data_IF_969294188701
#
_entry.id   IF_969294188701
#
_cell.length_a   1.000
_cell.length_b   1.000
_cell.length_c   1.000
_cell.angle_alpha   90.00
_cell.angle_beta   90.00
_cell.angle_gamma   90.00
#
_symmetry.space_group_name_H-M   'P 1'
#
loop_
_entity.id
_entity.type
_entity.pdbx_description
1 polymer ?
#
# COMPACT_ATOMS: atom_id res chain seq x y z
N UNK A 1 29.27 -19.22 9.27
CA UNK A 1 28.08 -18.69 9.50
C UNK A 1 27.63 -18.36 11.03
N UNK A 2 27.54 -17.13 11.27
CA UNK A 2 27.13 -16.90 12.49
C UNK A 2 25.52 -16.65 13.13
N UNK A 3 25.35 -16.32 14.02
CA UNK A 3 23.66 -16.07 14.00
C UNK A 3 23.16 -14.71 13.69
N UNK A 4 22.17 -14.54 12.51
CA UNK A 4 21.75 -13.12 12.14
C UNK A 4 22.12 -13.46 10.34
N UNK A 5 23.14 -14.57 10.29
CA UNK A 5 23.35 -14.73 8.59
C UNK A 5 22.09 -15.26 8.04
N UNK A 6 21.71 -14.74 6.68
CA UNK A 6 20.95 -15.47 5.78
C UNK A 6 21.39 -16.60 4.83
N UNK A 7 20.70 -17.24 4.80
CA UNK A 7 20.74 -18.33 4.13
C UNK A 7 19.45 -18.70 2.68
N UNK A 8 20.57 -18.54 1.41
CA UNK A 8 19.29 -18.40 0.33
C UNK A 8 19.89 -20.07 -0.14
N UNK A 9 19.18 -20.68 -1.11
CA UNK A 9 19.14 -21.97 -0.84
C UNK A 9 18.57 -22.24 -2.97
N UNK A 10 19.73 -22.34 -3.57
CA UNK A 10 19.59 -22.82 -5.06
C UNK A 10 18.96 -23.78 -5.55
N UNK A 11 18.41 -24.31 -6.05
CA UNK A 11 18.01 -25.80 -6.32
C UNK A 11 18.06 -25.76 -8.22
N UNK A 12 19.19 -26.20 -8.84
CA UNK A 12 19.89 -26.49 -9.98
C UNK A 12 18.68 -27.68 -10.67
N UNK A 13 17.61 -28.37 -10.03
CA UNK A 13 17.05 -29.52 -10.82
C UNK A 13 15.92 -29.65 -9.81
N UNK A 14 14.69 -30.54 -9.64
CA UNK A 14 14.02 -30.82 -8.94
C UNK A 14 14.17 -31.59 -8.17
N UNK A 15 14.87 -32.70 -8.26
CA UNK A 15 15.02 -33.67 -7.31
C UNK A 15 15.96 -33.99 -7.54
N UNK A 16 16.68 -34.46 -5.90
CA UNK A 16 18.66 -35.02 -6.04
C UNK A 16 18.56 -36.30 -7.05
N UNK A 17 19.42 -36.14 -7.87
CA UNK A 17 19.69 -37.08 -8.44
C UNK A 17 18.78 -37.11 -9.79
N UNK A 18 17.87 -36.37 -9.87
CA UNK A 18 17.42 -36.04 -11.65
C UNK A 18 18.11 -35.12 -12.03
N UNK A 19 17.67 -35.35 -13.59
CA UNK A 19 18.22 -34.47 -14.89
C UNK A 19 16.95 -33.22 -15.30
N UNK A 20 15.59 -33.33 -14.38
CA UNK A 20 14.63 -32.05 -14.78
C UNK A 20 15.22 -30.82 -14.06
N UNK A 21 15.35 -29.87 -15.02
CA UNK A 21 16.09 -28.42 -14.62
C UNK A 21 15.05 -27.93 -13.89
N UNK A 22 15.30 -27.26 -12.74
CA UNK A 22 14.40 -26.35 -11.65
C UNK A 22 14.80 -25.04 -11.93
N UNK A 23 16.56 -24.94 -11.49
CA UNK A 23 17.14 -23.38 -12.04
C UNK A 23 16.22 -22.02 -11.00
N UNK A 24 16.13 -22.65 -9.65
CA UNK A 24 15.61 -21.74 -9.10
C UNK A 24 15.79 -21.21 -8.09
N UNK A 25 15.51 -19.93 -7.12
CA UNK A 25 15.99 -19.74 -5.69
C UNK A 25 14.43 -20.62 -4.92
N UNK A 26 14.75 -21.44 -4.01
CA UNK A 26 13.77 -22.22 -3.36
C UNK A 26 13.48 -21.89 -1.90
N UNK A 27 14.53 -21.33 -1.58
CA UNK A 27 14.11 -21.12 0.68
C UNK A 27 14.98 -20.04 0.62
N UNK A 28 14.50 -19.28 1.86
CA UNK A 28 15.60 -18.16 2.74
C UNK A 28 15.00 -18.28 3.91
N UNK A 29 16.21 -18.43 4.66
CA UNK A 29 16.22 -18.69 6.10
C UNK A 29 17.33 -17.91 7.00
N UNK A 30 17.07 -17.58 8.21
CA UNK A 30 17.77 -16.48 9.00
C UNK A 30 18.61 -17.92 10.02
N UNK A 31 19.71 -17.36 9.82
CA UNK A 31 20.62 -18.48 10.98
C UNK A 31 20.29 -17.98 12.53
N UNK A 32 19.79 -18.67 13.26
CA UNK A 32 19.39 -18.47 14.65
C UNK A 32 20.71 -18.18 15.66
N UNK A 33 20.29 -17.72 17.12
CA UNK A 33 20.97 -17.68 17.89
C UNK A 33 20.69 -19.06 18.29
N UNK A 34 21.95 -19.98 19.04
CA UNK A 34 22.03 -21.00 19.46
C UNK A 34 23.09 -22.02 19.76
N UNK A 35 23.08 -23.02 20.13
CA UNK A 35 24.22 -24.00 20.19
C UNK A 35 24.71 -24.67 18.85
N UNK A 36 25.78 -24.96 18.24
CA UNK A 36 26.01 -25.70 17.62
C UNK A 36 26.22 -27.22 17.98
N UNK A 37 24.90 -28.28 17.49
CA UNK A 37 25.25 -29.47 18.24
C UNK A 37 25.50 -30.44 16.85
N UNK A 38 26.39 -31.74 17.26
CA UNK A 38 26.42 -32.94 16.22
C UNK A 38 25.22 -33.88 16.19
N UNK A 39 24.92 -33.84 14.93
CA UNK A 39 23.77 -34.75 14.30
C UNK A 39 24.51 -35.95 14.70
N UNK A 40 23.49 -37.29 15.22
CA UNK A 40 24.31 -38.59 14.78
C UNK A 40 23.20 -39.31 13.84
N UNK A 41 24.23 -39.29 12.69
CA UNK A 41 23.08 -40.40 11.35
C UNK A 41 24.07 -41.14 10.83
N UNK A 42 24.74 -42.08 12.07
CA UNK A 42 25.14 -43.48 12.23
C UNK A 42 26.72 -43.26 11.77
N UNK A 43 26.95 -43.23 10.68
CA UNK A 43 28.46 -43.55 10.30
C UNK A 43 28.91 -42.15 9.93
N UNK A 44 27.90 -41.30 9.72
CA UNK A 44 28.44 -39.88 9.69
C UNK A 44 27.49 -38.96 10.61
N UNK A 45 28.27 -37.67 11.39
CA UNK A 45 27.91 -36.85 12.12
C UNK A 45 28.52 -35.47 12.05
N UNK A 46 27.78 -35.19 11.44
CA UNK A 46 27.48 -33.55 11.11
C UNK A 46 26.99 -32.58 12.03
N UNK A 47 27.99 -31.31 12.10
CA UNK A 47 27.63 -30.62 12.97
C UNK A 47 26.11 -29.61 12.40
N UNK A 48 25.11 -29.30 13.07
CA UNK A 48 23.55 -28.75 12.59
C UNK A 48 24.03 -27.50 13.63
N UNK A 49 23.09 -26.39 12.69
CA UNK A 49 22.67 -25.47 13.47
C UNK A 49 21.18 -25.02 13.21
N UNK A 50 20.59 -24.70 13.76
CA UNK A 50 19.34 -23.68 13.81
C UNK A 50 19.04 -23.17 12.67
N UNK A 51 18.06 -23.00 11.91
CA UNK A 51 17.18 -22.01 10.18
C UNK A 51 16.08 -21.48 10.82
N UNK A 52 15.67 -20.41 10.80
CA UNK A 52 14.36 -20.19 10.80
C UNK A 52 14.54 -19.71 9.28
N UNK A 53 13.46 -20.60 8.92
CA UNK A 53 12.87 -20.24 7.33
C UNK A 53 11.65 -19.11 7.21
N UNK A 54 12.15 -18.27 6.18
CA UNK A 54 11.19 -17.30 6.05
C UNK A 54 9.78 -17.51 5.45
N UNK A 55 8.68 -17.11 5.29
CA UNK A 55 7.81 -17.39 3.98
C UNK A 55 8.68 -16.90 2.89
N UNK A 56 8.72 -18.09 1.66
CA UNK A 56 10.08 -17.74 0.52
C UNK A 56 8.78 -18.31 -0.59
N UNK A 57 8.27 -17.57 -1.93
CA UNK A 57 7.81 -17.74 -3.17
C UNK A 57 9.48 -18.07 -3.87
N UNK A 58 8.96 -18.78 -4.56
CA UNK A 58 10.37 -19.58 -5.37
C UNK A 58 10.99 -18.53 -6.37
N UNK A 59 12.07 -18.08 -7.31
CA UNK A 59 11.92 -17.02 -7.81
C UNK A 59 12.89 -17.69 -9.01
N UNK A 60 12.43 -18.31 -10.05
CA UNK A 60 12.91 -18.38 -11.57
C UNK A 60 14.60 -17.89 -11.29
N UNK A 61 15.60 -18.21 -11.92
CA UNK A 61 16.94 -17.24 -12.36
C UNK A 61 16.83 -16.62 -13.23
N UNK A 62 15.73 -17.13 -14.08
CA UNK A 62 15.81 -16.18 -15.45
C UNK A 62 14.97 -14.66 -15.25
N UNK A 63 14.46 -15.08 -14.32
CA UNK A 63 13.85 -13.64 -14.22
C UNK A 63 14.72 -12.88 -13.39
N UNK A 64 16.07 -12.94 -12.50
CA UNK A 64 16.52 -12.59 -11.68
C UNK A 64 18.00 -12.07 -12.48
N UNK A 65 18.40 -13.33 -13.03
CA UNK A 65 19.85 -13.44 -13.39
C UNK A 65 20.83 -12.23 -14.11
N UNK A 66 19.43 -11.30 -14.56
CA UNK A 66 20.16 -10.16 -15.17
C UNK A 66 20.72 -9.09 -14.32
N UNK A 67 20.21 -8.92 -12.98
CA UNK A 67 20.55 -8.09 -11.30
C UNK A 67 21.16 -8.91 -10.46
N UNK A 68 21.51 -10.28 -10.45
CA UNK A 68 22.16 -10.71 -9.61
C UNK A 68 23.88 -10.34 -9.90
N UNK A 69 24.41 -10.22 -8.41
CA UNK A 69 25.88 -9.91 -8.79
C UNK A 69 26.85 -11.51 -8.80
N UNK A 70 25.86 -12.33 -8.29
CA UNK A 70 25.95 -14.06 -8.10
C UNK A 70 26.14 -14.38 -9.64
N UNK A 71 25.57 -13.81 -10.32
CA UNK A 71 25.34 -14.12 -11.69
C UNK A 71 26.35 -13.32 -13.17
N UNK A 72 26.92 -12.29 -12.54
CA UNK A 72 27.66 -11.38 -13.46
C UNK A 72 28.62 -12.06 -13.79
N UNK A 73 29.36 -13.20 -13.70
CA UNK A 73 30.70 -13.68 -14.29
C UNK A 73 30.47 -14.70 -15.05
N UNK A 74 31.01 -14.99 -16.34
CA UNK A 74 30.93 -16.26 -17.03
C UNK A 74 30.79 -17.47 -16.47
N UNK A 75 30.48 -18.56 -16.47
CA UNK A 75 30.35 -19.81 -16.10
C UNK A 75 30.03 -19.83 -14.48
N UNK A 76 29.02 -18.57 -14.13
CA UNK A 76 29.15 -18.58 -12.25
C UNK A 76 28.40 -19.72 -11.77
N UNK A 77 27.66 -20.44 -12.56
CA UNK A 77 27.25 -22.14 -11.83
C UNK A 77 28.19 -22.82 -11.30
N UNK A 78 29.21 -22.21 -11.87
CA UNK A 78 30.74 -23.07 -10.96
C UNK A 78 30.74 -23.12 -9.76
N UNK A 79 30.57 -21.82 -9.04
CA UNK A 79 31.08 -21.77 -7.94
C UNK A 79 30.04 -22.28 -6.92
N UNK A 80 28.64 -22.41 -7.32
CA UNK A 80 27.74 -23.56 -6.59
C UNK A 80 28.32 -24.92 -5.96
N UNK A 81 29.28 -25.62 -6.85
CA UNK A 81 30.01 -26.76 -6.61
C UNK A 81 30.46 -26.65 -5.47
N UNK A 82 30.89 -26.05 -4.75
CA UNK A 82 31.35 -25.57 -3.53
C UNK A 82 30.87 -25.78 -2.31
N UNK A 83 29.28 -26.21 -2.53
CA UNK A 83 28.14 -26.18 -1.06
C UNK A 83 28.02 -24.71 -1.00
N UNK A 84 28.82 -24.19 -0.18
CA UNK A 84 28.59 -23.02 0.58
C UNK A 84 29.43 -22.14 0.14
N UNK A 85 28.60 -20.60 -0.61
CA UNK A 85 29.38 -19.36 -1.19
C UNK A 85 29.05 -18.52 -0.32
N UNK A 86 29.53 -16.70 -0.01
CA UNK A 86 29.13 -15.90 0.35
C UNK A 86 28.24 -15.63 -0.83
N UNK A 87 27.32 -14.54 -0.31
CA UNK A 87 26.10 -14.48 -1.04
C UNK A 87 26.56 -12.24 -1.00
N UNK A 88 26.37 -11.43 -1.79
CA UNK A 88 26.06 -10.00 -1.76
C UNK A 88 24.90 -9.42 -1.17
N UNK A 89 24.70 -8.79 -0.26
CA UNK A 89 23.46 -8.29 0.84
C UNK A 89 22.49 -8.24 -0.42
N UNK A 90 23.31 -7.24 -1.50
CA UNK A 90 21.98 -6.69 -2.16
C UNK A 90 21.51 -7.64 -3.56
N UNK A 91 21.70 -8.74 -3.45
CA UNK A 91 21.20 -10.08 -4.27
C UNK A 91 20.68 -10.97 -3.13
N UNK A 92 20.60 -10.69 -2.22
CA UNK A 92 19.28 -10.81 -1.01
C UNK A 92 18.17 -10.48 -1.28
N UNK A 93 18.51 -9.33 -0.96
CA UNK A 93 17.34 -8.03 -0.73
C UNK A 93 16.85 -7.74 -2.09
N UNK A 94 17.52 -8.54 -3.33
CA UNK A 94 17.09 -8.50 -4.91
C UNK A 94 15.68 -10.20 -5.06
N UNK A 95 16.22 -10.86 -4.11
CA UNK A 95 15.04 -12.34 -4.16
C UNK A 95 14.15 -11.98 -2.92
N UNK A 96 14.43 -11.00 -2.60
CA UNK A 96 13.38 -10.94 -1.27
C UNK A 96 11.83 -10.35 -1.73
N UNK A 97 12.22 -9.43 -2.77
CA UNK A 97 11.23 -8.62 -3.34
C UNK A 97 10.55 -8.60 -4.61
N UNK A 98 9.21 -9.38 -5.12
CA UNK A 98 8.46 -9.20 -6.68
C UNK A 98 9.00 -8.82 -6.91
N UNK A 99 9.34 -7.17 -7.00
CA UNK A 99 9.50 -6.26 -7.91
C UNK A 99 10.77 -5.91 -8.27
N UNK A 100 11.06 -5.89 -9.66
CA UNK A 100 12.07 -5.67 -10.28
C UNK A 100 12.70 -4.21 -9.85
N UNK A 101 11.60 -3.32 -10.17
CA UNK A 101 12.05 -1.51 -9.60
C UNK A 101 11.27 -1.12 -8.72
N UNK A 102 11.36 0.00 -8.08
CA UNK A 102 10.09 0.64 -7.17
C UNK A 102 8.62 1.25 -8.22
N UNK A 103 9.16 1.39 -9.13
CA UNK A 103 7.73 1.91 -10.40
C UNK A 103 7.15 0.89 -10.59
N UNK A 104 7.57 -0.55 -10.19
CA UNK A 104 6.38 -1.65 -10.73
C UNK A 104 5.72 -2.05 -8.99
N UNK A 105 5.90 -1.55 -8.21
CA UNK A 105 5.21 -1.91 -7.23
C UNK A 105 4.16 -1.00 -6.87
N UNK A 106 2.88 -1.76 -7.23
CA UNK A 106 1.33 -1.23 -6.87
C UNK A 106 0.81 -0.08 -5.77
N UNK A 107 1.58 -0.80 -4.21
CA UNK A 107 1.37 -0.12 -3.12
C UNK A 107 1.68 1.12 -3.20
N UNK A 108 3.75 1.19 -3.76
CA UNK A 108 4.24 1.85 -4.02
C UNK A 108 3.64 3.40 -4.44
N UNK A 109 3.43 3.06 -5.71
CA UNK A 109 2.99 4.03 -6.85
C UNK A 109 1.35 4.55 -5.88
N UNK A 110 0.94 3.18 -5.48
CA UNK A 110 -0.56 3.90 -4.77
C UNK A 110 -0.72 5.27 -3.79
N UNK A 111 0.63 5.07 -3.25
CA UNK A 111 0.59 5.87 -2.18
C UNK A 111 1.51 7.22 -2.68
N UNK A 112 2.88 7.06 -3.43
CA UNK A 112 2.96 7.99 -4.34
C UNK A 112 2.00 9.26 -5.25
N UNK A 113 1.23 8.29 -5.80
CA UNK A 113 -0.04 9.11 -6.88
C UNK A 113 -0.98 9.82 -5.92
N UNK A 114 -1.16 8.74 -4.62
CA UNK A 114 -2.26 9.14 -3.63
C UNK A 114 -1.26 11.01 -3.44
N UNK A 115 -0.15 10.92 -2.58
CA UNK A 115 0.42 11.67 -2.15
C UNK A 115 0.23 12.74 -3.18
N UNK A 116 1.14 13.00 -4.38
CA UNK A 116 0.90 13.85 -5.12
C UNK A 116 -0.56 14.52 -5.52
N UNK A 117 -1.62 13.67 -5.92
CA UNK A 117 -3.05 13.98 -5.95
C UNK A 117 -3.79 14.98 -5.12
N UNK A 118 -3.32 14.33 -3.21
CA UNK A 118 -3.54 15.00 -2.47
C UNK A 118 -2.98 16.70 -2.56
N UNK A 119 -1.78 16.78 -2.22
CA UNK A 119 -1.27 18.21 -2.66
C UNK A 119 -2.04 18.74 -3.82
N UNK A 120 -2.09 18.31 -4.74
CA UNK A 120 -3.02 19.22 -5.91
C UNK A 120 -4.29 19.50 -5.29
N UNK A 121 -4.80 19.28 -4.66
CA UNK A 121 -6.36 19.15 -3.75
C UNK A 121 -6.04 20.43 -3.09
N UNK A 122 -5.19 20.35 -1.93
CA UNK A 122 -5.12 21.02 -1.27
C UNK A 122 -4.48 22.55 -1.84
N UNK A 123 -3.77 22.59 -2.86
CA UNK A 123 -3.67 23.44 -3.28
C UNK A 123 -5.17 24.37 -3.70
N UNK A 124 -5.31 23.49 -4.58
CA UNK A 124 -6.85 23.99 -5.06
C UNK A 124 -7.65 24.62 -4.21
N UNK A 125 -7.65 24.06 -2.93
CA UNK A 125 -8.54 24.09 -1.58
C UNK A 125 -8.39 25.48 -0.76
N UNK A 126 -6.86 26.04 -0.80
CA UNK A 126 -6.13 26.97 -0.37
C UNK A 126 -6.83 28.14 -0.27
N UNK A 127 -7.74 28.59 -1.38
CA UNK A 127 -8.42 29.85 -2.00
C UNK A 127 -9.26 29.99 -0.78
N UNK A 128 -10.52 28.76 -0.59
CA UNK A 128 -11.10 28.50 0.32
C UNK A 128 -11.31 28.73 2.01
N UNK A 129 -10.09 28.20 2.07
CA UNK A 129 -9.48 28.14 3.56
C UNK A 129 -9.87 26.74 3.95
N UNK A 130 -9.92 26.01 2.86
CA UNK A 130 -11.22 24.50 3.64
C UNK A 130 -9.94 23.20 3.41
N UNK A 131 -9.71 23.00 4.68
CA UNK A 131 -8.87 21.46 4.10
C UNK A 131 -9.71 20.32 3.38
N UNK A 132 -8.89 19.46 2.73
CA UNK A 132 -9.42 18.01 2.26
C UNK A 132 -11.01 17.54 2.77
N UNK A 133 -10.41 17.43 3.96
CA UNK A 133 -11.74 16.09 4.75
C UNK A 133 -12.83 17.55 5.36
N UNK A 134 -12.55 19.14 5.33
CA UNK A 134 -13.25 20.10 5.32
C UNK A 134 -14.24 20.23 4.64
N UNK A 135 -13.98 19.95 3.12
CA UNK A 135 -14.04 20.28 1.88
C UNK A 135 -15.21 18.70 1.93
N UNK A 136 -14.37 17.77 1.54
CA UNK A 136 -15.47 16.56 1.31
C UNK A 136 -17.08 16.13 2.52
N UNK A 137 -16.52 17.02 3.85
CA UNK A 137 -17.88 16.90 4.65
C UNK A 137 -18.85 18.05 4.40
N UNK A 138 -18.41 18.99 3.51
CA UNK A 138 -19.12 20.12 3.48
C UNK A 138 -19.79 19.89 2.06
N UNK A 139 -19.15 19.46 1.43
CA UNK A 139 -19.89 18.82 -0.03
C UNK A 139 -20.47 17.82 0.06
N UNK A 140 -20.33 16.72 0.94
CA UNK A 140 -21.57 15.60 1.33
C UNK A 140 -22.64 16.02 1.63
N UNK A 141 -22.85 17.31 2.60
CA UNK A 141 -23.70 17.75 2.88
C UNK A 141 -24.53 18.92 2.38
N UNK A 142 -24.18 19.28 1.43
CA UNK A 142 -24.64 19.85 -0.26
C UNK A 142 -25.14 18.53 -0.72
N UNK A 143 -25.05 17.99 -0.84
CA UNK A 143 -25.95 16.46 -2.20
C UNK A 143 -26.39 15.53 -1.05
N UNK A 144 -26.60 15.38 0.07
CA UNK A 144 -27.44 14.93 0.77
C UNK A 144 -28.33 15.80 0.43
N UNK A 145 -29.80 14.79 0.53
CA UNK A 145 -31.07 15.76 0.53
C UNK A 145 -31.29 16.86 1.46
N UNK A 146 -31.83 17.96 1.51
CA UNK A 146 -31.98 18.80 2.15
C UNK A 146 -33.05 18.49 3.24
N UNK A 147 -33.74 17.68 2.13
CA UNK A 147 -35.29 17.10 2.73
C UNK A 147 -34.90 16.10 4.29
N UNK A 148 -33.88 15.15 4.18
CA UNK A 148 -33.43 14.23 4.78
C UNK A 148 -32.77 15.11 5.81
N UNK A 149 -32.89 14.83 7.22
CA UNK A 149 -32.36 15.21 8.45
C UNK A 149 -30.85 14.52 8.21
N UNK A 150 -29.65 14.73 8.44
CA UNK A 150 -28.75 13.65 9.01
C UNK A 150 -28.09 13.95 9.93
N UNK A 151 -27.52 13.08 10.66
CA UNK A 151 -27.10 13.06 12.15
C UNK A 151 -24.98 13.29 11.62
N UNK A 152 -24.48 13.71 12.61
CA UNK A 152 -22.75 13.40 12.45
C UNK A 152 -22.85 11.97 12.56
N UNK A 153 -23.33 10.91 12.99
CA UNK A 153 -23.21 9.55 12.86
C UNK A 153 -23.47 9.13 11.22
N UNK A 154 -24.40 9.55 10.63
CA UNK A 154 -25.19 9.20 9.39
C UNK A 154 -24.11 9.79 8.42
N UNK A 155 -23.38 11.54 8.66
CA UNK A 155 -22.50 11.83 7.97
C UNK A 155 -21.07 11.47 7.87
N UNK A 156 -20.64 10.67 8.98
CA UNK A 156 -19.34 9.70 9.19
C UNK A 156 -19.51 8.80 8.29
N UNK A 157 -20.57 7.59 8.55
CA UNK A 157 -20.95 6.40 7.78
C UNK A 157 -20.61 6.91 6.11
N UNK A 158 -21.99 8.24 5.49
CA UNK A 158 -21.80 8.04 4.14
C UNK A 158 -20.31 8.71 3.69
N UNK A 159 -19.50 9.19 4.40
CA UNK A 159 -18.25 9.85 4.17
C UNK A 159 -17.05 9.05 4.34
N UNK A 160 -17.48 7.36 5.40
CA UNK A 160 -16.56 6.88 5.26
C UNK A 160 -15.38 7.29 6.00
N UNK A 161 -15.74 8.03 7.16
CA UNK A 161 -14.85 9.06 8.00
C UNK A 161 -15.03 8.47 9.79
N UNK A 162 -13.76 8.50 10.43
CA UNK A 162 -14.44 8.08 11.61
C UNK A 162 -15.01 9.09 12.41
N UNK A 163 -16.08 9.23 13.40
CA UNK A 163 -17.31 9.63 13.68
C UNK A 163 -16.89 10.70 14.87
N UNK A 164 -15.38 10.60 15.42
CA UNK A 164 -14.57 11.99 16.52
C UNK A 164 -13.91 12.57 15.36
N UNK A 165 -13.23 12.56 14.87
CA UNK A 165 -12.74 13.04 13.38
C UNK A 165 -13.73 14.46 13.08
N UNK A 166 -15.00 13.42 12.14
CA UNK A 166 -16.28 14.20 12.24
C UNK A 166 -16.65 15.25 12.67
N UNK A 167 -16.88 15.08 14.04
CA UNK A 167 -17.62 15.69 14.83
C UNK A 167 -16.52 16.93 15.20
N UNK A 168 -15.30 17.01 15.03
CA UNK A 168 -14.20 17.75 15.23
C UNK A 168 -14.44 18.98 14.11
N UNK A 169 -14.19 18.37 12.52
CA UNK A 169 -14.54 18.93 11.32
C UNK A 169 -15.94 19.80 11.73
N UNK A 170 -16.90 19.10 12.10
CA UNK A 170 -18.26 19.60 12.03
C UNK A 170 -17.87 21.00 12.59
N UNK A 171 -17.83 20.92 14.30
CA UNK A 171 -17.36 21.79 14.66
C UNK A 171 -16.19 23.12 14.09
N UNK A 172 -15.57 22.96 13.63
CA UNK A 172 -14.47 23.76 13.18
C UNK A 172 -15.40 24.64 11.58
N UNK A 173 -16.33 23.95 10.94
CA UNK A 173 -17.09 24.39 9.66
C UNK A 173 -18.42 25.32 10.28
N UNK A 174 -19.01 24.85 11.17
CA UNK A 174 -19.79 25.56 12.45
C UNK A 174 -19.34 26.96 12.49
N UNK A 175 -18.26 26.99 13.14
CA UNK A 175 -17.32 27.77 13.80
C UNK A 175 -16.62 29.35 12.94
N UNK A 176 -16.42 28.59 11.44
CA UNK A 176 -16.81 29.22 10.08
C UNK A 176 -18.26 29.63 9.63
N UNK A 177 -19.18 29.22 9.92
CA UNK A 177 -20.62 30.00 9.68
C UNK A 177 -21.01 28.80 8.51
N UNK A 178 -20.26 27.50 8.43
CA UNK A 178 -20.81 27.18 7.03
C UNK A 178 -21.71 25.83 7.26
N UNK A 179 -21.79 25.24 8.24
CA UNK A 179 -23.15 25.14 8.78
C UNK A 179 -23.35 25.02 10.22
N UNK A 180 -24.35 24.20 10.70
CA UNK A 180 -25.53 24.57 11.83
C UNK A 180 -25.66 23.35 12.41
N UNK A 181 -26.12 23.37 13.20
CA UNK A 181 -26.47 21.69 14.34
C UNK A 181 -28.18 22.40 14.60
N UNK A 182 -29.22 21.93 14.39
CA UNK A 182 -30.37 22.06 14.21
C UNK A 182 -31.12 20.77 15.46
N UNK A 183 -32.28 21.09 15.93
CA UNK A 183 -33.05 20.30 17.19
C UNK A 183 -33.56 19.09 15.55
N UNK A 184 -33.42 17.99 15.93
CA UNK A 184 -33.79 16.77 14.79
C UNK A 184 -35.07 16.27 15.33
N UNK A 185 -35.84 16.43 13.77
CA UNK A 185 -37.21 17.00 13.67
C UNK A 185 -38.00 15.40 14.77
N UNK A 186 -37.67 14.56 14.54
CA UNK A 186 -38.45 13.07 14.68
C UNK A 186 -37.47 12.71 16.19
N UNK A 187 -36.22 13.02 16.38
CA UNK A 187 -35.87 12.71 17.87
C UNK A 187 -35.20 13.27 18.75
N UNK A 188 -35.99 14.01 19.76
CA UNK A 188 -35.49 14.96 20.78
C UNK A 188 -34.10 15.02 21.19
N UNK A 189 -33.11 14.04 21.15
CA UNK A 189 -31.91 13.42 22.24
C UNK A 189 -31.11 13.84 20.70
N UNK A 190 -31.00 14.09 19.62
CA UNK A 190 -30.53 14.46 18.75
C UNK A 190 -30.30 15.15 17.85
N UNK A 191 -29.46 15.74 17.11
CA UNK A 191 -28.89 16.72 16.19
C UNK A 191 -28.55 16.59 14.83
N UNK A 192 -29.63 17.40 13.92
CA UNK A 192 -29.42 17.13 12.71
C UNK A 192 -28.39 18.46 12.26
N UNK A 193 -27.70 18.19 10.93
CA UNK A 193 -26.45 18.95 10.17
C UNK A 193 -27.43 19.61 9.23
N UNK A 194 -27.07 20.71 9.20
CA UNK A 194 -28.08 21.41 7.84
C UNK A 194 -26.40 22.64 6.99
N UNK A 195 -26.58 22.65 6.22
CA UNK A 195 -25.61 23.55 5.28
C UNK A 195 -25.91 25.36 5.49
N UNK A 196 -25.37 26.08 5.79
CA UNK A 196 -25.72 27.62 5.63
C UNK A 196 -25.81 27.50 4.09
N UNK A 197 -26.25 29.09 3.75
CA UNK A 197 -26.58 29.10 2.38
C UNK A 197 -24.74 29.65 2.01
N UNK A 198 -24.03 30.28 3.12
CA UNK A 198 -22.93 30.95 2.37
C UNK A 198 -21.89 29.49 2.20
N UNK A 199 -22.25 28.72 3.36
CA UNK A 199 -21.06 26.83 2.98
C UNK A 199 -21.81 26.90 1.76
N UNK A 200 -23.36 26.45 1.00
CA UNK A 200 -23.22 26.03 -0.04
C UNK A 200 -22.88 26.81 -0.98
N UNK A 201 -22.19 28.16 -0.94
CA UNK A 201 -22.13 28.75 -1.76
C UNK A 201 -20.99 28.35 -1.78
N UNK A 202 -20.06 28.62 -0.72
CA UNK A 202 -18.58 28.33 -0.97
C UNK A 202 -18.58 26.60 -1.19
N UNK A 203 -19.00 25.71 -0.96
CA UNK A 203 -19.02 24.22 -1.04
C UNK A 203 -19.05 24.20 -3.05
N UNK A 204 -20.28 24.90 -3.86
CA UNK A 204 -19.70 25.28 -5.41
C UNK A 204 -18.76 25.37 -5.72
N UNK A 205 -18.25 26.76 -5.31
CA UNK A 205 -16.96 27.24 -5.68
C UNK A 205 -15.66 26.34 -5.36
N UNK A 206 -15.50 26.06 -4.19
CA UNK A 206 -14.34 24.50 -3.86
C UNK A 206 -14.46 22.97 -4.83
N UNK A 207 -15.95 22.76 -5.34
CA UNK A 207 -16.29 22.01 -6.41
C UNK A 207 -15.54 21.82 -7.42
N UNK A 208 -15.83 23.45 -7.74
CA UNK A 208 -15.46 23.75 -9.55
C UNK A 208 -13.92 24.15 -9.57
N UNK A 209 -13.35 23.66 -8.56
CA UNK A 209 -12.15 24.28 -8.42
C UNK A 209 -11.19 22.41 -8.39
N UNK A 210 -12.14 22.10 -7.28
CA UNK A 210 -11.67 20.39 -6.86
C UNK A 210 -11.52 19.97 -8.33
N UNK A 211 -12.71 20.14 -8.81
CA UNK A 211 -12.94 19.64 -10.73
C UNK A 211 -12.37 19.63 -11.28
N UNK A 212 -11.50 20.88 -11.37
CA UNK A 212 -10.44 21.62 -12.45
C UNK A 212 -9.25 21.12 -12.10
N UNK A 213 -9.11 20.86 -10.68
CA UNK A 213 -7.54 19.72 -10.43
C UNK A 213 -7.37 18.32 -10.93
N UNK A 214 -8.53 17.89 -10.39
CA UNK A 214 -8.66 16.49 -10.94
C UNK A 214 -8.47 16.30 -12.56
N UNK A 215 -9.39 17.01 -13.29
CA UNK A 215 -9.23 17.05 -14.66
C UNK A 215 -7.45 17.29 -15.48
N UNK A 216 -7.13 17.89 -14.11
CA UNK A 216 -5.73 18.63 -15.14
C UNK A 216 -4.81 17.39 -14.16
N UNK A 217 -4.83 16.45 -13.17
CA UNK A 217 -4.23 15.53 -13.07
C UNK A 217 -4.39 14.38 -13.63
N UNK A 218 -6.18 13.85 -13.53
CA UNK A 218 -6.29 13.04 -14.91
C UNK A 218 -5.77 12.51 -15.99
N UNK A 219 -5.58 14.01 -16.57
CA UNK A 219 -5.46 14.21 -18.11
C UNK A 219 -4.54 13.44 -18.63
N UNK A 220 -3.26 12.98 -18.35
CA UNK A 220 -2.05 12.38 -18.32
C UNK A 220 -2.94 10.86 -18.55
N UNK A 221 -3.72 10.38 -18.45
CA UNK A 221 -3.96 8.67 -18.73
C UNK A 221 -5.34 8.97 -19.91
N UNK A 222 -5.98 9.99 -20.20
CA UNK A 222 -6.07 10.20 -21.96
C UNK A 222 -7.98 9.56 -21.69
N UNK A 223 -7.22 8.57 -23.17
CA UNK A 223 -8.87 7.52 -23.29
C UNK A 223 -8.94 6.77 -22.14
N UNK A 224 -7.79 5.91 -21.09
CA UNK A 224 -7.12 4.80 -20.21
C UNK A 224 -8.15 5.15 -18.74
N UNK A 225 -8.44 7.18 -18.63
CA UNK A 225 -9.21 6.85 -17.38
C UNK A 225 -10.52 6.10 -16.99
N UNK A 226 -11.27 5.86 -18.24
CA UNK A 226 -12.40 5.33 -17.46
C UNK A 226 -11.83 3.66 -17.17
N UNK A 227 -10.92 2.78 -18.05
CA UNK A 227 -10.36 1.62 -17.25
C UNK A 227 -9.75 2.26 -16.02
N UNK A 228 -8.86 3.02 -15.40
CA UNK A 228 -8.35 3.10 -14.30
C UNK A 228 -9.18 3.34 -13.26
N UNK A 229 -10.46 4.29 -13.28
CA UNK A 229 -11.55 4.38 -12.21
C UNK A 229 -12.14 3.45 -12.00
N UNK A 230 -12.59 1.83 -13.60
CA UNK A 230 -12.97 0.50 -12.76
C UNK A 230 -11.78 -0.23 -12.18
N UNK A 231 -10.64 -0.11 -12.50
CA UNK A 231 -9.76 -0.54 -11.90
C UNK A 231 -9.84 -0.24 -10.19
N UNK A 232 -9.77 1.16 -9.89
CA UNK A 232 -9.90 1.16 -8.49
C UNK A 232 -11.35 0.84 -7.87
N UNK A 233 -12.56 0.74 -8.77
CA UNK A 233 -13.69 -0.06 -8.21
C UNK A 233 -13.66 -1.42 -7.79
N UNK A 234 -12.92 -2.11 -8.58
CA UNK A 234 -12.27 -3.49 -7.72
C UNK A 234 -11.35 -3.75 -6.74
N UNK A 235 -11.14 -2.64 -6.30
CA UNK A 235 -10.18 -2.34 -5.20
C UNK A 235 -11.34 -1.99 -3.95
N UNK A 236 -12.06 -1.13 -4.33
CA UNK A 236 -13.03 -0.81 -3.13
C UNK A 236 -14.13 -1.84 -2.82
N UNK A 237 -14.58 -2.96 -3.75
CA UNK A 237 -15.41 -3.33 -3.37
C UNK A 237 -15.07 -4.54 -2.73
N UNK A 238 -13.77 -4.66 -1.99
CA UNK A 238 -13.36 -5.52 -1.37
C UNK A 238 -13.68 -5.67 0.42
#
# INVERSE_FOLDING_TARGET
MKAGDVLVYYSPVESMGDRDPLREFTALGVIEEGEIWQADEGCFKPFRRRVRYEQFNPVPLDAVRSRLALTSAPNWGYQLRRGLIPLDDNDVEKLETDFEDADESPGLMLWRVTNAWQASIRAALRPFDLTHVQFVLLAALTWLDAETPITQRGLAEYARTDAMMTSQVIRTLESKGFVERRPHPTDARARSLAVTPVGAALAGRANRAVESSDREFFAALGDRQAAFVAMLGTLDRR
#
